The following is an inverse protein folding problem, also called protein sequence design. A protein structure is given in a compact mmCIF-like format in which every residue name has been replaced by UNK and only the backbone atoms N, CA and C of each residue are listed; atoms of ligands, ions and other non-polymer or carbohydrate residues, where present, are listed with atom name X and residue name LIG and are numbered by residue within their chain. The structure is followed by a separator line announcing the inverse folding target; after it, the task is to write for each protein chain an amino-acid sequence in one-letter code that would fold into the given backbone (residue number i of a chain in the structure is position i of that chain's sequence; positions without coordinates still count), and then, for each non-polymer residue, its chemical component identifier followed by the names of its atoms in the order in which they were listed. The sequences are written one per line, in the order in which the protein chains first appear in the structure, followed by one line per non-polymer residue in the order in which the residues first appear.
data_IF_843263044464
#
_entry.id   IF_843263044464
#
_cell.length_a   1.000
_cell.length_b   1.000
_cell.length_c   1.000
_cell.angle_alpha   90.00
_cell.angle_beta   90.00
_cell.angle_gamma   90.00
#
_symmetry.space_group_name_H-M   'P 1'
#
loop_
_entity.id
_entity.type
_entity.pdbx_description
1 polymer ?
#
# COMPACT_ATOMS: atom_id res chain seq x y z
N UNK A 1 -25.30 -14.13 -11.12
CA UNK A 1 -24.25 -14.51 -9.96
C UNK A 1 -23.53 -13.78 -9.34
N UNK A 2 -23.93 -12.87 -8.25
CA UNK A 2 -23.02 -11.58 -7.83
C UNK A 2 -23.03 -11.65 -6.14
N UNK A 3 -22.45 -12.77 -6.21
CA UNK A 3 -22.51 -12.99 -4.71
C UNK A 3 -21.65 -13.48 -3.96
N UNK A 4 -20.03 -13.03 -5.13
CA UNK A 4 -18.61 -13.43 -4.75
C UNK A 4 -18.18 -12.28 -4.06
N UNK A 5 -18.23 -11.20 -4.85
CA UNK A 5 -17.49 -9.75 -4.01
C UNK A 5 -18.53 -9.75 -2.83
N UNK A 6 -19.74 -9.60 -2.65
CA UNK A 6 -20.47 -9.39 -1.41
C UNK A 6 -19.93 -10.29 -0.48
N UNK A 7 -18.83 -11.19 -0.09
CA UNK A 7 -18.17 -11.75 0.94
C UNK A 7 -17.05 -11.19 1.13
N UNK A 8 -16.55 -10.53 0.08
CA UNK A 8 -14.97 -9.89 0.09
C UNK A 8 -15.43 -8.86 1.25
N UNK A 9 -14.25 -9.31 2.27
CA UNK A 9 -14.58 -8.18 3.22
C UNK A 9 -14.05 -6.44 2.89
N UNK A 10 -14.48 -5.45 3.18
CA UNK A 10 -14.33 -4.47 2.91
C UNK A 10 -12.84 -3.88 3.12
N UNK A 11 -12.18 -4.50 4.19
CA UNK A 11 -10.74 -3.91 4.16
C UNK A 11 -9.75 -4.50 2.56
N UNK A 12 -10.24 -5.62 2.32
CA UNK A 12 -9.48 -6.37 0.89
C UNK A 12 -10.11 -5.81 -0.36
N UNK A 13 -10.95 -5.62 -0.37
CA UNK A 13 -11.60 -4.28 -1.38
C UNK A 13 -10.85 -2.87 -1.25
N UNK A 14 -10.95 -2.26 -0.39
CA UNK A 14 -10.04 -1.01 -0.33
C UNK A 14 -8.50 -1.28 -0.75
N UNK A 15 -7.55 -2.34 -0.32
CA UNK A 15 -6.28 -2.81 -0.56
C UNK A 15 -6.42 -2.52 -1.98
N UNK A 16 -7.54 -3.15 -2.66
CA UNK A 16 -7.20 -3.89 -4.34
C UNK A 16 -7.41 -2.29 -4.87
N UNK A 17 -8.59 -1.22 -4.69
CA UNK A 17 -8.39 -0.41 -4.97
C UNK A 17 -7.01 0.53 -4.75
N UNK A 18 -6.69 0.75 -3.65
CA UNK A 18 -5.21 1.29 -3.02
C UNK A 18 -3.83 1.17 -4.62
N UNK A 19 -4.43 -0.26 -4.55
CA UNK A 19 -3.02 -0.87 -5.32
C UNK A 19 -3.16 -0.56 -6.62
N UNK A 20 -4.66 -0.66 -7.45
CA UNK A 20 -4.69 -0.19 -9.01
C UNK A 20 -4.60 1.78 -8.84
N UNK A 21 -4.83 2.59 -7.62
CA UNK A 21 -4.77 3.40 -7.79
C UNK A 21 -3.04 4.11 -7.61
N UNK A 22 -2.33 3.23 -6.93
CA UNK A 22 -1.18 2.96 -6.67
C UNK A 22 -0.29 3.16 -8.26
N UNK A 23 -0.26 1.96 -8.86
CA UNK A 23 -0.11 1.34 -10.33
C UNK A 23 -0.31 2.36 -11.13
N UNK A 24 -1.33 2.66 -11.73
CA UNK A 24 -1.98 4.09 -12.12
C UNK A 24 -0.79 5.50 -11.67
N UNK A 25 -0.80 5.63 -10.55
CA UNK A 25 0.26 6.99 -10.50
C UNK A 25 1.38 6.45 -10.31
N UNK A 26 1.74 5.29 -10.59
CA UNK A 26 3.20 4.50 -11.04
C UNK A 26 3.54 4.46 -12.63
N UNK A 27 2.72 4.24 -13.39
CA UNK A 27 2.78 4.35 -14.65
C UNK A 27 3.26 6.00 -14.98
N UNK A 28 2.15 6.73 -14.81
CA UNK A 28 2.77 8.39 -14.80
C UNK A 28 4.09 8.90 -14.41
N UNK A 29 4.56 8.63 -13.48
CA UNK A 29 6.06 8.75 -13.10
C UNK A 29 7.08 7.72 -13.85
N UNK A 30 6.60 7.12 -14.77
CA UNK A 30 8.50 6.57 -15.62
C UNK A 30 8.98 5.69 -14.60
N UNK A 31 8.51 4.89 -13.35
CA UNK A 31 9.61 4.10 -12.94
C UNK A 31 9.53 3.16 -13.35
N UNK A 32 11.15 2.78 -12.89
CA UNK A 32 11.55 1.46 -13.51
C UNK A 32 10.72 -0.37 -13.40
N UNK A 33 10.53 -1.14 -14.54
CA UNK A 33 9.87 -1.68 -14.44
C UNK A 33 10.38 -3.18 -13.31
N UNK A 34 11.71 -2.85 -12.45
CA UNK A 34 11.97 -3.44 -11.42
C UNK A 34 11.27 -3.22 -9.82
N UNK A 35 10.84 -1.94 -9.77
CA UNK A 35 10.05 -1.10 -8.87
C UNK A 35 9.05 -1.96 -8.88
N UNK A 36 8.03 -1.57 -10.37
CA UNK A 36 6.55 -2.19 -10.43
C UNK A 36 6.46 -3.22 -9.91
N UNK A 37 7.68 -4.48 -9.88
CA UNK A 37 7.31 -6.25 -10.01
C UNK A 37 7.39 -5.98 -8.14
N UNK A 38 8.48 -5.26 -7.56
CA UNK A 38 8.55 -5.16 -5.96
C UNK A 38 7.11 -5.16 -5.41
N UNK A 39 6.11 -3.81 -5.68
CA UNK A 39 5.60 -3.42 -4.96
C UNK A 39 4.31 -4.11 -5.23
N UNK A 40 3.74 -4.83 -6.76
CA UNK A 40 2.91 -5.93 -6.72
C UNK A 40 2.98 -7.39 -6.42
N UNK A 41 4.49 -8.11 -5.97
CA UNK A 41 4.70 -9.08 -5.13
C UNK A 41 4.19 -8.77 -3.42
N UNK A 42 4.15 -7.30 -2.93
CA UNK A 42 3.92 -7.31 -1.84
C UNK A 42 2.39 -6.64 -1.59
N UNK A 43 1.73 -5.91 -2.59
CA UNK A 43 0.55 -6.08 -2.36
C UNK A 43 -0.27 -7.37 -2.72
N UNK A 44 0.17 -8.61 -3.38
CA UNK A 44 -0.82 -9.84 -3.60
C UNK A 44 -0.21 -10.69 -2.46
N UNK A 45 1.24 -10.54 -1.69
CA UNK A 45 1.12 -11.13 -0.10
C UNK A 45 0.03 -10.17 0.84
N UNK A 46 -0.03 -9.49 0.48
CA UNK A 46 -0.72 -8.49 1.91
C UNK A 46 -2.30 -8.73 1.43
N UNK A 47 -2.53 -8.59 0.45
CA UNK A 47 -4.02 -9.39 -0.25
C UNK A 47 -4.30 -10.48 0.55
N UNK A 48 -3.24 -11.64 0.53
CA UNK A 48 -3.72 -13.07 0.64
C UNK A 48 -3.58 -13.04 2.10
N UNK A 49 -2.67 -12.04 2.89
CA UNK A 49 -2.50 -12.27 4.12
C UNK A 49 -4.33 -11.81 4.71
N UNK A 50 -4.73 -10.46 4.09
CA UNK A 50 -5.85 -9.94 4.67
C UNK A 50 -7.17 -11.17 3.93
N UNK A 51 -7.11 -11.35 3.08
CA UNK A 51 -8.26 -12.44 2.99
C UNK A 51 -8.00 -13.88 3.73
N UNK A 52 -7.21 -14.30 4.25
CA UNK A 52 -6.80 -15.52 5.32
C UNK A 52 -7.32 -14.98 6.36
N UNK A 53 -7.28 -13.61 6.78
CA UNK A 53 -7.87 -13.63 8.34
C UNK A 53 -8.83 -12.77 8.78
N UNK A 54 -9.68 -12.58 7.37
CA UNK A 54 -10.83 -12.14 7.18
C UNK A 54 -11.53 -13.34 7.02
N UNK A 55 -10.98 -14.12 6.68
CA UNK A 55 -11.95 -15.56 6.62
C UNK A 55 -12.63 -15.95 8.05
N UNK A 56 -11.85 -15.73 8.93
CA UNK A 56 -11.80 -16.07 10.84
C UNK A 56 -12.85 -14.97 11.25
N UNK A 57 -13.59 -14.58 10.85
CA UNK A 57 -14.89 -13.36 10.87
C UNK A 57 -14.33 -12.33 11.43
N UNK A 58 -12.86 -11.80 11.82
CA UNK A 58 -12.57 -11.16 12.83
C UNK A 58 -12.22 -9.81 11.74
N UNK A 59 -13.72 -9.19 11.72
CA UNK A 59 -13.36 -7.98 10.80
C UNK A 59 -12.84 -7.06 11.43
N UNK A 60 -12.59 -6.54 12.81
CA UNK A 60 -12.01 -5.94 13.45
C UNK A 60 -10.85 -5.48 13.42
N UNK A 61 -9.82 -6.72 13.38
CA UNK A 61 -8.50 -7.01 13.46
C UNK A 61 -7.99 -6.56 11.73
N UNK A 62 -8.66 -6.83 11.04
CA UNK A 62 -8.38 -6.45 9.42
C UNK A 62 -8.36 -4.89 9.24
N UNK A 63 -9.32 -4.27 9.54
CA UNK A 63 -9.10 -2.55 9.73
C UNK A 63 -8.04 -2.56 10.42
N UNK A 64 -7.29 -2.48 11.71
CA UNK A 64 -6.02 -2.47 12.09
C UNK A 64 -5.07 -2.52 11.11
N UNK A 65 -5.02 -3.86 10.77
CA UNK A 65 -3.79 -4.04 9.64
C UNK A 65 -3.51 -2.86 8.46
N UNK A 66 -4.76 -2.66 7.93
CA UNK A 66 -5.11 -1.93 7.11
C UNK A 66 -4.47 0.14 7.58
N UNK A 67 -5.24 0.15 8.61
CA UNK A 67 -4.45 1.82 9.67
C UNK A 67 -2.76 0.96 10.19
N UNK A 68 -2.36 0.57 9.95
CA UNK A 68 -1.10 0.42 10.34
C UNK A 68 -0.07 1.10 9.54
N UNK A 69 -0.18 1.03 8.06
CA UNK A 69 0.62 1.91 7.72
C UNK A 69 0.10 3.37 7.55
N UNK A 70 -0.98 3.58 7.74
CA UNK A 70 -1.19 5.29 7.97
C UNK A 70 -0.66 5.40 9.48
N UNK A 71 -1.07 5.00 10.63
CA UNK A 71 -0.08 5.48 11.66
C UNK A 71 1.46 5.18 11.75
N UNK A 72 1.89 4.17 11.42
CA UNK A 72 3.49 4.16 11.07
C UNK A 72 3.77 5.63 10.08
N UNK A 73 3.41 6.03 9.01
CA UNK A 73 3.15 6.72 8.20
C UNK A 73 3.22 7.87 8.78
N UNK A 74 1.79 8.44 10.27
CA UNK A 74 2.10 9.69 10.67
C UNK A 74 3.03 9.76 11.81
N UNK A 75 3.19 8.30 12.72
CA UNK A 75 4.09 8.22 13.44
C UNK A 75 5.88 8.93 12.29
N UNK A 76 5.61 8.32 11.39
CA UNK A 76 7.21 7.95 10.92
C UNK A 76 7.50 9.44 10.44
N UNK A 77 6.40 10.19 9.97
CA UNK A 77 6.53 11.68 9.50
C UNK A 77 7.14 12.76 10.79
N UNK A 78 6.29 12.46 11.78
CA UNK A 78 6.70 13.29 12.85
C UNK A 78 7.93 12.93 13.48
N UNK A 79 8.06 11.61 12.81
CA UNK A 79 9.95 11.45 13.32
C UNK A 79 10.80 11.08 12.49
N UNK A 80 10.60 11.14 10.73
CA UNK A 80 11.37 10.96 9.80
C UNK A 80 11.53 11.87 8.80
N UNK A 81 10.66 13.15 9.28
CA UNK A 81 10.56 14.18 8.21
C UNK A 81 12.28 14.42 8.28
N UNK A 82 13.19 14.50 9.24
CA UNK A 82 14.66 14.38 8.90
C UNK A 82 15.23 13.63 8.02
N UNK A 83 14.69 12.33 7.73
CA UNK A 83 15.26 11.61 6.55
C UNK A 83 14.91 11.58 5.49
N UNK A 84 13.30 11.87 4.79
CA UNK A 84 12.74 11.14 3.90
C UNK A 84 13.61 12.71 2.98
N UNK A 85 13.22 13.90 3.38
CA UNK A 85 13.78 15.35 2.72
C UNK A 85 15.36 15.36 2.33
N UNK A 86 15.91 14.41 2.61
CA UNK A 86 17.97 14.48 2.18
C UNK A 86 17.64 13.28 0.33
N UNK A 87 16.56 12.66 0.54
CA UNK A 87 16.50 11.90 -0.97
C UNK A 87 15.96 12.81 -1.92
N UNK A 88 14.66 13.94 -1.45
CA UNK A 88 14.39 15.05 -2.51
C UNK A 88 15.78 15.73 -3.21
N UNK A 89 16.11 16.54 -1.66
CA UNK A 89 17.11 17.32 -1.98
C UNK A 89 19.01 16.77 -2.41
N UNK A 90 18.69 15.31 -2.57
CA UNK A 90 20.20 15.31 -3.61
C UNK A 90 19.62 14.70 -4.86
N UNK A 91 18.28 14.18 -5.13
CA UNK A 91 17.92 14.56 -6.17
C UNK A 91 17.96 15.87 -7.50
N UNK A 92 17.94 17.31 -6.15
CA UNK A 92 17.70 18.69 -6.90
C UNK A 92 19.26 18.58 -7.05
N UNK A 93 20.45 17.81 -6.85
CA UNK A 93 21.92 18.55 -6.28
C UNK A 93 22.79 17.89 -7.94
N UNK A 94 21.72 16.66 -8.22
CA UNK A 94 22.01 15.85 -9.06
C UNK A 94 21.62 16.11 -10.97
N UNK A 95 21.02 17.85 -10.71
CA UNK A 95 20.46 18.28 -12.16
C UNK A 95 21.64 19.62 -12.19
N UNK A 96 22.44 19.95 -11.67
CA UNK A 96 23.38 21.08 -11.78
C UNK A 96 24.80 20.46 -12.14
#
# INVERSE_FOLDING_TARGET
MTNMFNNLCNPAKLYAVLFVITLISSVFNGISIMTLAIKLIFAIIWIVVLNYICGSGFIWFSWLLVLLPFVLLIFGTLGLMKMVQSQQLLRSMQLK
#
